data_IF_530311782940
#
_entry.id   IF_530311782940
#
_cell.length_a   1.000
_cell.length_b   1.000
_cell.length_c   1.000
_cell.angle_alpha   90.00
_cell.angle_beta   90.00
_cell.angle_gamma   90.00
#
_symmetry.space_group_name_H-M   'P 1'
#
loop_
_entity.id
_entity.type
_entity.pdbx_description
1 polymer ?
#
# COMPACT_ATOMS: atom_id res chain seq x y z
N UNK A 1 -2.09 -8.15 9.82
CA UNK A 1 -1.93 -7.28 9.39
C UNK A 1 -2.99 -6.29 10.27
N UNK A 2 -4.34 -6.65 10.75
CA UNK A 2 -5.00 -5.74 11.78
C UNK A 2 -4.38 -5.59 13.20
N UNK A 3 -3.73 -6.65 13.19
CA UNK A 3 -3.18 -6.42 15.00
C UNK A 3 -1.89 -5.41 14.59
N UNK A 4 -1.14 -5.47 13.77
CA UNK A 4 -0.40 -4.47 13.53
C UNK A 4 -0.71 -2.92 13.20
N UNK A 5 -2.29 -3.08 12.74
CA UNK A 5 -2.47 -1.28 12.52
C UNK A 5 -3.05 -0.93 13.58
N UNK A 6 -3.52 -1.46 14.74
CA UNK A 6 -4.00 -1.44 16.20
C UNK A 6 -3.23 -1.87 17.34
N UNK A 7 -2.32 -1.95 17.32
CA UNK A 7 -1.08 -1.76 18.29
C UNK A 7 -0.77 -0.97 18.91
N UNK A 8 -0.68 0.67 18.55
CA UNK A 8 -0.55 1.84 19.10
C UNK A 8 -1.85 2.53 20.01
N UNK A 9 -3.02 1.47 19.46
CA UNK A 9 -4.06 1.55 20.34
C UNK A 9 -4.06 0.62 21.39
N UNK A 10 -3.75 -0.28 21.58
CA UNK A 10 -3.24 -2.13 22.41
C UNK A 10 -2.06 -1.87 23.32
N UNK A 11 -0.90 -1.15 22.76
CA UNK A 11 0.42 -1.88 23.46
C UNK A 11 0.94 0.22 23.75
N UNK A 12 1.79 0.25 24.53
CA UNK A 12 2.81 1.03 23.94
C UNK A 12 4.34 0.86 23.59
N UNK A 13 4.34 2.24 22.90
CA UNK A 13 5.65 1.93 21.92
C UNK A 13 6.42 3.45 22.02
N UNK A 14 7.48 2.77 20.82
CA UNK A 14 8.48 4.59 21.11
C UNK A 14 8.03 5.20 19.79
N UNK A 15 7.42 4.85 18.97
CA UNK A 15 6.79 5.49 17.95
C UNK A 15 5.50 5.18 18.21
N UNK A 16 4.39 5.85 18.64
CA UNK A 16 2.90 5.46 18.26
C UNK A 16 1.84 6.07 17.42
N UNK A 17 1.21 5.50 16.23
CA UNK A 17 0.46 6.33 15.26
C UNK A 17 -0.75 5.62 15.18
N UNK A 18 -1.69 6.81 15.65
CA UNK A 18 -2.89 6.70 15.77
C UNK A 18 -3.98 6.50 14.93
N UNK A 19 -4.80 6.04 15.09
CA UNK A 19 -5.36 5.57 13.65
C UNK A 19 -6.34 6.40 12.61
N UNK A 20 -6.03 7.70 13.32
CA UNK A 20 -6.65 8.88 12.20
C UNK A 20 -5.48 9.57 11.74
N UNK A 21 -3.75 9.18 11.79
CA UNK A 21 -3.16 9.82 11.39
C UNK A 21 -2.86 8.54 10.35
N UNK A 22 -3.65 7.59 10.25
CA UNK A 22 -3.48 6.50 8.92
C UNK A 22 -3.88 7.20 7.67
N UNK A 23 -5.05 7.98 7.72
CA UNK A 23 -5.80 8.74 7.19
C UNK A 23 -5.30 9.74 6.39
N UNK A 24 -5.01 10.59 7.20
CA UNK A 24 -3.75 12.20 7.18
C UNK A 24 -2.98 11.81 6.56
N UNK A 25 -2.10 10.54 6.63
CA UNK A 25 -0.77 10.58 5.72
C UNK A 25 -0.65 9.73 5.02
N UNK A 26 -1.79 9.20 4.50
CA UNK A 26 -1.99 7.97 3.43
C UNK A 26 -3.09 8.04 2.49
N UNK A 27 -3.41 9.41 2.92
CA UNK A 27 -4.82 9.35 1.40
C UNK A 27 -4.49 10.81 1.22
N UNK A 28 -4.04 11.04 0.18
CA UNK A 28 -3.72 12.39 -0.36
C UNK A 28 -5.45 13.14 -1.34
N UNK A 29 -6.07 12.27 -1.58
CA UNK A 29 -7.18 12.66 -2.19
C UNK A 29 -8.39 11.78 -1.92
N UNK A 30 -9.64 12.14 -1.61
CA UNK A 30 -10.73 11.67 -1.19
C UNK A 30 -10.89 10.51 -1.65
N UNK A 31 -11.16 10.26 -3.06
CA UNK A 31 -10.68 9.14 -3.99
C UNK A 31 -9.70 7.96 -3.94
N UNK A 32 -8.71 8.61 -3.68
CA UNK A 32 -7.08 7.93 -3.38
C UNK A 32 -7.20 7.32 -2.05
N UNK A 33 -8.26 6.19 -1.90
CA UNK A 33 -8.13 6.27 -0.55
C UNK A 33 -7.64 4.33 -0.54
N UNK A 34 -7.54 3.77 -0.93
CA UNK A 34 -7.26 2.07 -0.96
C UNK A 34 -5.42 1.60 -1.05
N UNK A 35 -5.26 1.69 0.08
CA UNK A 35 -3.89 1.18 0.86
C UNK A 35 -3.37 -0.01 0.16
N UNK A 36 -2.39 -0.75 -0.18
CA UNK A 36 -1.97 -1.84 -0.27
C UNK A 36 -1.35 -2.11 1.12
N UNK A 37 -1.48 -3.48 1.93
CA UNK A 37 -0.76 -3.93 3.03
C UNK A 37 0.00 -5.15 2.45
N UNK A 38 1.55 -4.65 2.94
CA UNK A 38 2.50 -5.87 3.13
C UNK A 38 2.97 -6.52 4.52
N UNK A 39 3.11 -7.41 4.61
CA UNK A 39 3.70 -8.22 6.03
C UNK A 39 5.22 -8.70 5.71
N UNK A 40 6.10 -8.80 6.57
CA UNK A 40 7.25 -9.27 6.86
C UNK A 40 7.67 -10.03 7.78
N UNK A 41 8.17 -10.78 8.16
CA UNK A 41 8.34 -11.70 7.68
C UNK A 41 7.31 -12.95 7.88
N UNK A 42 7.16 -13.78 6.60
CA UNK A 42 6.17 -14.87 6.66
C UNK A 42 7.16 -16.15 6.35
N UNK A 43 7.30 -16.69 7.36
CA UNK A 43 8.35 -18.01 7.89
C UNK A 43 7.25 -19.22 8.34
N UNK A 44 7.82 -20.40 8.02
CA UNK A 44 7.24 -21.82 8.41
C UNK A 44 8.13 -21.94 9.78
N UNK A 45 7.67 -23.08 10.54
CA UNK A 45 8.39 -22.84 11.90
C UNK A 45 9.96 -23.77 10.98
N UNK A 46 9.50 -24.49 10.36
CA UNK A 46 10.77 -25.39 9.65
C UNK A 46 11.91 -24.20 9.23
N UNK A 47 11.80 -23.23 8.37
CA UNK A 47 12.96 -22.68 7.59
C UNK A 47 12.85 -21.76 9.12
N UNK A 48 12.65 -21.05 10.21
CA UNK A 48 12.61 -20.71 11.15
C UNK A 48 14.40 -19.97 11.74
N UNK A 49 14.61 -21.60 11.99
CA UNK A 49 16.09 -21.52 12.60
C UNK A 49 17.02 -21.32 11.66
N UNK A 50 17.02 -21.34 9.99
CA UNK A 50 17.87 -20.64 8.72
C UNK A 50 17.84 -19.62 8.39
N UNK A 51 16.42 -18.60 8.98
CA UNK A 51 16.60 -17.74 8.27
C UNK A 51 16.72 -15.96 9.25
N UNK A 52 17.90 -15.38 9.29
CA UNK A 52 17.93 -14.04 10.45
C UNK A 52 16.91 -13.33 9.54
N UNK A 53 16.30 -12.82 10.12
CA UNK A 53 15.32 -11.42 9.95
C UNK A 53 15.64 -10.27 10.74
N UNK A 54 16.56 -9.36 10.29
CA UNK A 54 16.85 -8.30 10.59
C UNK A 54 15.84 -7.31 10.15
N UNK A 55 15.83 -6.40 10.37
CA UNK A 55 14.97 -4.83 10.50
C UNK A 55 15.27 -4.53 8.89
N UNK A 56 16.40 -4.66 8.13
CA UNK A 56 16.43 -4.41 6.66
C UNK A 56 16.09 -4.94 5.81
N UNK A 57 16.42 -6.32 6.24
CA UNK A 57 15.41 -7.15 5.29
C UNK A 57 14.04 -7.39 5.31
N UNK A 58 13.29 -7.33 6.28
CA UNK A 58 11.79 -7.70 6.25
C UNK A 58 11.73 -6.03 6.15
N UNK A 59 12.06 -4.73 6.08
CA UNK A 59 11.87 -3.52 5.25
C UNK A 59 11.75 -4.02 3.51
N UNK A 60 13.01 -4.53 3.30
CA UNK A 60 13.35 -5.04 1.86
C UNK A 60 12.07 -5.38 1.15
N UNK A 61 11.60 -6.90 1.74
CA UNK A 61 11.06 -7.50 1.58
C UNK A 61 9.73 -7.57 1.47
N UNK A 62 9.14 -5.76 2.87
CA UNK A 62 7.80 -5.53 2.49
C UNK A 62 7.29 -5.02 1.17
N UNK A 63 8.48 -4.69 0.30
CA UNK A 63 8.07 -3.39 -1.08
C UNK A 63 8.79 -4.94 -2.08
N UNK A 64 8.66 -6.47 -2.15
CA UNK A 64 8.79 -7.24 -3.13
C UNK A 64 7.15 -7.87 -3.42
N UNK A 65 6.99 -7.84 -4.43
CA UNK A 65 5.57 -8.50 -5.18
C UNK A 65 5.02 -9.21 -4.45
N UNK A 66 5.79 -10.48 -3.58
CA UNK A 66 5.42 -11.59 -3.68
C UNK A 66 4.81 -11.20 -1.29
N UNK A 67 5.06 -10.29 -1.09
CA UNK A 67 4.41 -10.09 0.15
C UNK A 67 3.69 -9.37 0.36
N UNK A 68 3.42 -8.49 -0.84
CA UNK A 68 1.87 -7.87 -0.97
C UNK A 68 0.43 -8.61 -1.01
N UNK A 69 -0.31 -7.90 -0.34
CA UNK A 69 -1.97 -8.76 -0.02
C UNK A 69 -2.67 -8.53 -1.28
N UNK A 70 -2.41 -7.63 -2.11
CA UNK A 70 -2.76 -7.63 -3.64
C UNK A 70 -2.35 -8.10 -4.78
N UNK A 71 -2.74 -8.75 -5.58
CA UNK A 71 -1.62 -9.42 -6.60
C UNK A 71 -1.56 -8.17 -7.73
N UNK A 72 -0.53 -7.76 -7.21
CA UNK A 72 -0.04 -6.40 -8.19
C UNK A 72 1.73 -6.12 -8.00
N UNK A 73 1.91 -5.42 -8.67
CA UNK A 73 3.68 -5.37 -8.84
C UNK A 73 3.75 -3.82 -8.22
N UNK A 74 4.49 -3.48 -7.17
CA UNK A 74 4.63 -2.42 -6.84
C UNK A 74 5.54 -1.46 -7.96
N UNK A 75 6.28 -1.78 -8.61
CA UNK A 75 7.37 -1.20 -9.55
C UNK A 75 6.40 -1.07 -10.76
N UNK A 76 5.07 -1.21 -10.92
CA UNK A 76 4.25 -0.53 -12.31
C UNK A 76 3.56 0.63 -11.48
N UNK A 77 3.95 1.14 -10.77
CA UNK A 77 3.27 2.15 -9.69
C UNK A 77 4.48 2.91 -9.30
N UNK A 78 3.72 4.14 -8.64
CA UNK A 78 4.61 5.12 -7.95
C UNK A 78 4.18 5.22 -6.64
N UNK A 79 4.64 5.21 -5.44
CA UNK A 79 4.11 5.59 -4.06
C UNK A 79 3.69 6.78 -3.69
N UNK A 80 2.58 7.19 -3.48
CA UNK A 80 2.41 8.57 -2.69
C UNK A 80 2.86 8.76 -1.38
N UNK A 81 2.40 7.66 -0.55
CA UNK A 81 2.80 7.72 1.08
C UNK A 81 2.86 6.12 1.67
N UNK A 82 3.92 5.94 2.39
CA UNK A 82 4.43 4.90 3.11
C UNK A 82 4.50 5.15 4.51
N UNK A 83 3.22 3.94 5.29
CA UNK A 83 3.18 3.34 6.30
C UNK A 83 4.19 2.07 6.92
N UNK A 84 5.11 2.49 7.94
CA UNK A 84 6.05 1.33 8.35
C UNK A 84 5.84 1.30 9.80
N UNK A 85 5.15 0.22 10.07
CA UNK A 85 4.73 -0.30 11.60
C UNK A 85 5.43 -1.78 11.92
N UNK A 86 6.22 -1.72 12.66
CA UNK A 86 7.53 -2.49 13.22
C UNK A 86 6.81 -3.35 13.95
N UNK A 87 7.08 -4.14 14.83
CA UNK A 87 6.43 -4.79 16.08
C UNK A 87 7.68 -5.85 16.55
N UNK A 88 7.95 -5.54 18.23
CA UNK A 88 9.00 -6.37 18.70
C UNK A 88 10.25 -5.70 18.89
N UNK A 89 11.54 -6.33 19.37
CA UNK A 89 12.64 -6.24 19.11
C UNK A 89 13.37 -5.06 17.96
N UNK A 90 12.72 -4.07 17.55
CA UNK A 90 13.27 -2.95 16.81
C UNK A 90 13.86 -1.69 17.68
N UNK A 91 14.93 -1.53 17.27
CA UNK A 91 15.48 -0.22 17.47
C UNK A 91 15.03 0.78 16.19
N UNK A 92 15.08 1.90 16.84
CA UNK A 92 14.63 3.55 16.09
C UNK A 92 15.78 3.27 14.89
N UNK A 93 17.08 3.19 15.37
CA UNK A 93 18.32 3.45 14.32
C UNK A 93 18.36 2.74 13.27
N UNK A 94 18.34 1.14 13.53
CA UNK A 94 18.18 0.41 12.50
C UNK A 94 17.17 0.70 11.31
N UNK A 95 15.57 0.89 11.79
CA UNK A 95 14.63 1.55 10.94
C UNK A 95 15.14 2.44 10.35
N UNK A 96 15.60 3.65 10.62
CA UNK A 96 16.64 4.59 10.04
C UNK A 96 17.65 4.31 8.68
N UNK A 97 18.32 3.61 9.07
CA UNK A 97 19.04 3.02 8.18
C UNK A 97 18.83 2.37 7.15
N UNK A 98 17.58 1.26 7.65
CA UNK A 98 17.04 0.64 6.69
C UNK A 98 15.91 1.36 5.05
N UNK A 99 15.69 2.62 6.23
CA UNK A 99 14.72 3.44 4.94
C UNK A 99 15.32 4.11 4.14
N UNK A 100 16.91 4.31 4.63
CA UNK A 100 17.80 5.44 3.60
C UNK A 100 17.85 4.45 2.40
N UNK A 101 17.80 3.16 2.76
CA UNK A 101 18.35 2.11 2.05
C UNK A 101 17.48 1.70 0.54
N UNK A 102 15.95 2.04 0.97
CA UNK A 102 14.78 2.09 0.28
C UNK A 102 14.76 3.33 -0.55
N UNK A 103 15.21 4.57 0.16
CA UNK A 103 15.02 5.91 -0.40
C UNK A 103 15.76 5.66 -1.79
N UNK A 104 17.01 4.80 -2.13
CA UNK A 104 18.81 4.72 -3.31
C UNK A 104 17.80 3.86 -3.74
N UNK A 105 16.72 2.93 -3.63
CA UNK A 105 16.54 1.62 -4.46
C UNK A 105 15.62 2.79 -5.91
N UNK A 106 16.46 2.56 -6.92
CA UNK A 106 15.81 3.10 -7.76
C UNK A 106 14.02 2.48 -8.41
N UNK A 107 14.02 0.88 -8.03
CA UNK A 107 12.64 0.08 -8.20
C UNK A 107 11.84 0.94 -7.81
N UNK A 108 11.70 1.21 -6.54
CA UNK A 108 10.78 2.14 -5.62
C UNK A 108 10.98 3.55 -5.94
N UNK A 109 9.80 4.25 -6.75
CA UNK A 109 9.63 5.09 -7.53
C UNK A 109 8.34 5.79 -6.23
N UNK A 110 8.41 7.12 -6.05
CA UNK A 110 7.52 8.11 -5.47
C UNK A 110 6.90 9.10 -6.28
N UNK A 111 6.13 9.61 -6.66
CA UNK A 111 5.39 11.18 -7.56
C UNK A 111 6.25 11.84 -7.09
N UNK A 112 6.18 12.69 -8.20
CA UNK A 112 7.35 13.72 -7.64
C UNK A 112 6.71 15.11 -7.59
N UNK A 113 5.34 15.31 -7.32
CA UNK A 113 4.59 16.44 -6.22
C UNK A 113 4.56 16.33 -5.28
N UNK A 114 5.02 14.94 -4.39
CA UNK A 114 5.29 14.94 -2.95
C UNK A 114 6.15 14.19 -2.56
N UNK A 115 6.87 14.71 -1.46
CA UNK A 115 7.94 14.39 -1.01
C UNK A 115 8.31 13.03 -0.41
N UNK A 116 9.37 12.38 -0.84
CA UNK A 116 9.28 10.80 -0.26
C UNK A 116 9.14 11.01 0.98
N UNK A 117 7.99 10.08 1.49
CA UNK A 117 8.15 10.26 3.38
C UNK A 117 7.74 8.88 3.40
N UNK A 118 7.89 8.31 5.02
CA UNK A 118 7.52 7.27 5.52
C UNK A 118 7.00 7.71 6.63
N UNK A 119 6.02 7.37 7.25
CA UNK A 119 5.45 7.39 8.33
C UNK A 119 5.73 6.30 8.99
N UNK A 120 6.65 6.00 10.76
CA UNK A 120 7.04 5.12 11.03
C UNK A 120 6.62 4.90 12.28
N UNK A 121 5.88 3.47 12.70
CA UNK A 121 5.69 3.51 14.07
C UNK A 121 6.30 2.29 13.91
N UNK A 122 6.49 1.94 15.90
CA UNK A 122 7.14 0.81 16.42
C UNK A 122 6.49 0.57 17.93
N UNK A 123 6.09 -0.53 18.09
CA UNK A 123 5.36 -1.01 19.20
C UNK A 123 6.62 -2.34 19.95
N UNK A 124 6.90 -2.13 20.99
CA UNK A 124 7.46 -3.23 21.15
C UNK A 124 7.14 -4.55 21.67
N UNK A 125 6.08 -4.78 22.00
CA UNK A 125 5.08 -6.49 21.81
C UNK A 125 5.58 -6.74 20.82
N UNK A 126 6.18 -8.12 20.90
CA UNK A 126 6.04 -8.88 19.59
C UNK A 126 4.58 -9.66 18.90
N UNK A 127 4.79 -9.86 17.83
CA UNK A 127 3.49 -10.54 17.29
C UNK A 127 3.12 -11.41 17.93
N UNK A 128 1.67 -11.46 18.69
CA UNK A 128 1.46 -13.03 18.70
C UNK A 128 1.15 -13.97 17.86
N UNK A 129 0.62 -15.58 18.52
CA UNK A 129 0.88 -16.51 17.20
C UNK A 129 -0.74 -17.04 17.52
N UNK A 130 -1.11 -17.40 16.56
CA UNK A 130 -2.28 -18.73 16.72
C UNK A 130 -2.03 -19.94 17.53
N UNK A 131 -2.13 -20.50 18.32
CA UNK A 131 -2.01 -21.76 18.85
C UNK A 131 -2.09 -22.75 17.77
N UNK A 132 -1.16 -23.53 17.13
CA UNK A 132 -1.47 -25.04 16.16
C UNK A 132 -1.09 -24.85 14.54
N UNK A 133 -1.16 -22.82 14.65
CA UNK A 133 -0.94 -22.34 13.10
C UNK A 133 0.61 -23.16 12.69
N UNK A 134 0.83 -22.45 11.45
CA UNK A 134 1.98 -22.96 10.64
C UNK A 134 2.80 -21.56 10.24
N UNK A 135 2.56 -20.50 11.08
CA UNK A 135 3.49 -19.32 10.92
C UNK A 135 4.48 -19.79 12.22
N UNK A 136 6.05 -18.95 11.78
CA UNK A 136 6.90 -19.21 12.72
C UNK A 136 6.48 -18.29 14.15
N UNK A 137 7.20 -18.05 15.41
CA UNK A 137 7.56 -17.60 16.45
C UNK A 137 9.01 -16.35 15.97
N UNK A 138 8.66 -15.50 15.34
CA UNK A 138 9.65 -14.25 15.07
C UNK A 138 10.03 -13.00 16.22
N UNK A 139 11.15 -12.62 16.33
CA UNK A 139 11.69 -11.91 17.72
C UNK A 139 10.66 -10.16 17.46
N UNK A 140 10.89 -10.04 15.50
CA UNK A 140 10.17 -8.76 15.15
C UNK A 140 9.20 -8.92 13.66
N UNK A 141 8.42 -7.87 13.60
CA UNK A 141 7.83 -8.29 12.23
C UNK A 141 7.31 -6.94 11.68
N UNK A 142 6.96 -6.51 10.44
CA UNK A 142 6.88 -5.21 9.68
C UNK A 142 5.64 -5.49 9.12
N UNK A 143 4.33 -4.75 9.58
CA UNK A 143 3.59 -4.38 8.78
C UNK A 143 4.09 -2.76 8.08
N UNK A 144 3.52 -3.12 6.36
CA UNK A 144 3.51 -2.03 5.67
C UNK A 144 2.24 -1.69 5.09
N UNK A 145 1.55 -0.09 4.93
CA UNK A 145 0.74 0.19 4.31
C UNK A 145 1.27 1.46 3.58
N UNK A 146 0.65 1.19 2.19
CA UNK A 146 1.23 2.01 1.40
C UNK A 146 0.38 2.82 0.27
N UNK A 147 0.32 3.71 -0.05
CA UNK A 147 -0.68 4.34 -1.03
C UNK A 147 -0.06 4.16 -2.37
N UNK A 148 -0.14 3.51 -3.48
CA UNK A 148 0.67 3.45 -4.73
C UNK A 148 -0.26 3.41 -5.94
N UNK A 149 0.02 4.19 -6.91
CA UNK A 149 -0.73 4.07 -8.08
C UNK A 149 -0.90 2.46 -8.86
N UNK A 150 -0.14 1.24 -7.70
CA UNK A 150 -0.03 0.09 -9.09
C UNK A 150 -1.56 -0.56 -8.60
N UNK A 151 -1.94 -0.17 -7.49
CA UNK A 151 -3.42 -0.62 -7.49
C UNK A 151 -4.38 -0.60 -8.61
N UNK A 152 -4.13 0.06 -9.22
CA UNK A 152 -4.81 0.43 -10.75
C UNK A 152 -5.01 -0.94 -11.73
N UNK A 153 -3.59 -1.58 -11.56
CA UNK A 153 -4.29 -2.97 -12.05
C UNK A 153 -5.47 -3.85 -11.88
N UNK A 154 -5.41 -3.72 -10.54
CA UNK A 154 -6.44 -4.34 -9.49
C UNK A 154 -8.29 -3.74 -10.36
N UNK A 155 -8.34 -3.01 -10.38
CA UNK A 155 -9.35 -2.12 -11.03
C UNK A 155 -9.81 -2.39 -12.61
N UNK A 156 -8.44 -2.47 -13.19
CA UNK A 156 -8.44 -2.26 -14.66
C UNK A 156 -8.98 -4.28 -14.51
N UNK A 157 -8.03 -4.62 -14.12
CA UNK A 157 -8.84 -6.36 -14.28
C UNK A 157 -10.60 -6.87 -13.90
N UNK A 158 -10.71 -6.21 -13.09
CA UNK A 158 -11.88 -6.00 -12.53
C UNK A 158 -13.14 -5.96 -13.64
N UNK A 159 -12.58 -4.54 -14.39
CA UNK A 159 -13.10 -3.93 -15.41
C UNK A 159 -13.55 -4.82 -16.52
N UNK A 160 -12.61 -5.31 -17.07
CA UNK A 160 -12.29 -6.25 -17.95
C UNK A 160 -13.18 -7.39 -17.68
N UNK A 161 -13.41 -7.82 -16.47
CA UNK A 161 -14.00 -9.24 -16.15
C UNK A 161 -15.76 -8.82 -16.10
N UNK A 162 -15.78 -7.64 -15.54
CA UNK A 162 -17.26 -7.01 -15.96
C UNK A 162 -17.82 -7.26 -17.17
N UNK A 163 -17.25 -6.17 -18.19
CA UNK A 163 -17.32 -6.19 -19.66
C UNK A 163 -17.13 -7.06 -20.44
N UNK A 164 -16.69 -8.11 -19.86
CA UNK A 164 -16.92 -9.52 -20.74
C UNK A 164 -18.84 -10.43 -20.23
N UNK A 165 -19.23 -10.01 -18.64
CA UNK A 165 -19.88 -10.42 -18.35
C UNK A 165 -21.36 -9.49 -19.08
N UNK A 166 -21.42 -8.09 -18.42
CA UNK A 166 -22.18 -7.39 -19.20
C UNK A 166 -21.96 -7.17 -20.09
N UNK A 167 -21.38 -7.18 -21.52
CA UNK A 167 -21.61 -7.31 -22.97
C UNK A 167 -23.05 -8.45 -23.25
N UNK A 168 -22.93 -9.62 -22.39
CA UNK A 168 -24.12 -10.69 -22.84
C UNK A 168 -25.10 -10.47 -21.47
N UNK A 169 -25.30 -9.39 -20.69
CA UNK A 169 -25.95 -9.44 -19.69
C UNK A 169 -26.57 -10.62 -18.81
N UNK A 170 -25.53 -11.32 -19.23
CA UNK A 170 -25.08 -12.40 -17.80
C UNK A 170 -25.26 -12.19 -16.49
N UNK A 171 -25.98 -12.72 -15.83
CA UNK A 171 -26.40 -12.81 -14.24
C UNK A 171 -27.34 -11.47 -13.99
N UNK A 172 -27.63 -10.61 -14.93
CA UNK A 172 -28.10 -8.88 -14.38
C UNK A 172 -29.73 -9.65 -14.41
N UNK A 173 -30.23 -9.94 -14.82
CA UNK A 173 -31.84 -10.56 -14.30
C UNK A 173 -31.64 -10.92 -12.87
N UNK A 174 -31.15 -11.38 -12.23
CA UNK A 174 -30.87 -11.65 -10.95
C UNK A 174 -30.85 -10.71 -9.70
N UNK A 175 -30.49 -9.03 -9.81
CA UNK A 175 -30.22 -8.00 -9.91
C UNK A 175 -31.50 -7.05 -9.67
N UNK A 176 -31.64 -7.29 -11.07
CA UNK A 176 -33.20 -6.65 -11.69
C UNK A 176 -34.65 -7.04 -10.75
N UNK A 177 -34.20 -8.45 -10.64
CA UNK A 177 -35.44 -9.31 -10.07
C UNK A 177 -35.33 -9.05 -8.61
N UNK A 178 -34.51 -8.14 -7.74
CA UNK A 178 -34.62 -7.75 -6.55
C UNK A 178 -34.27 -6.29 -6.24
N UNK A 179 -34.93 -5.79 -7.72
CA UNK A 179 -35.12 -4.04 -7.33
C UNK A 179 -34.28 -3.36 -8.51
N UNK A 180 -32.36 -3.77 -8.70
CA UNK A 180 -31.94 -3.08 -9.25
C UNK A 180 -32.16 -2.90 -10.72
N UNK A 181 -31.96 -1.24 -11.22
CA UNK A 181 -32.02 -0.99 -12.28
C UNK A 181 -30.87 -1.75 -12.99
N UNK A 182 -31.29 -1.66 -14.66
CA UNK A 182 -29.95 -1.93 -15.44
C UNK A 182 -28.91 -0.93 -16.00
N UNK A 183 -29.39 0.42 -15.85
CA UNK A 183 -28.22 1.46 -15.71
C UNK A 183 -27.60 1.38 -14.55
N UNK A 184 -28.01 1.01 -13.53
CA UNK A 184 -27.05 1.02 -12.21
C UNK A 184 -25.52 0.46 -12.88
N UNK A 185 -25.72 -0.88 -13.38
CA UNK A 185 -24.42 -1.32 -14.05
C UNK A 185 -23.62 -0.37 -14.74
N UNK A 186 -24.57 0.32 -15.68
CA UNK A 186 -23.46 0.99 -16.76
C UNK A 186 -22.98 2.51 -15.66
N UNK A 187 -23.31 2.53 -14.54
CA UNK A 187 -23.49 4.11 -13.92
C UNK A 187 -21.69 3.40 -13.03
N UNK A 188 -21.98 2.33 -12.37
CA UNK A 188 -20.85 1.61 -11.81
C UNK A 188 -19.77 1.65 -12.61
N UNK A 189 -19.82 0.50 -13.87
CA UNK A 189 -19.17 0.68 -14.59
C UNK A 189 -17.85 2.09 -14.98
N UNK A 190 -19.05 3.05 -15.09
CA UNK A 190 -18.30 4.53 -15.82
C UNK A 190 -17.23 5.04 -14.94
N UNK A 191 -17.88 5.02 -13.47
CA UNK A 191 -17.12 5.44 -12.01
C UNK A 191 -15.83 4.74 -11.82
N UNK A 192 -16.32 3.06 -11.89
CA UNK A 192 -14.48 2.38 -11.95
C UNK A 192 -13.71 2.97 -12.89
N UNK A 193 -14.43 3.47 -14.12
CA UNK A 193 -13.47 3.55 -14.98
C UNK A 193 -12.90 4.87 -14.45
N UNK A 194 -13.34 5.79 -14.23
CA UNK A 194 -13.16 6.98 -14.01
C UNK A 194 -12.01 7.22 -12.84
N UNK A 195 -12.47 6.04 -12.00
CA UNK A 195 -11.33 5.71 -11.07
C UNK A 195 -9.97 5.38 -11.49
N UNK A 196 -10.08 4.47 -12.51
CA UNK A 196 -9.17 4.20 -13.10
C UNK A 196 -8.02 5.36 -13.93
N UNK A 197 -8.64 5.86 -14.51
CA UNK A 197 -8.40 7.15 -14.82
C UNK A 197 -7.59 8.10 -13.78
N UNK A 198 -8.43 8.90 -13.05
CA UNK A 198 -8.10 9.28 -11.58
C UNK A 198 -6.58 8.78 -11.19
N UNK A 199 -6.09 7.37 -10.64
CA UNK A 199 -5.04 6.51 -10.97
C UNK A 199 -3.63 6.99 -11.46
N UNK A 200 -4.50 6.99 -13.22
CA UNK A 200 -2.95 7.10 -13.96
C UNK A 200 -2.90 9.14 -13.96
N UNK A 201 -3.80 9.65 -14.04
CA UNK A 201 -3.37 11.27 -13.68
C UNK A 201 -2.68 11.58 -12.54
N UNK A 202 -2.83 10.82 -11.30
CA UNK A 202 -1.98 11.05 -10.02
C UNK A 202 -0.63 10.30 -10.37
N UNK A 203 -0.36 9.70 -11.37
CA UNK A 203 0.91 8.72 -11.81
C UNK A 203 1.71 9.58 -12.21
N UNK A 204 0.87 10.52 -13.13
CA UNK A 204 1.54 11.13 -14.23
C UNK A 204 2.95 12.33 -13.77
N UNK A 205 3.96 12.33 -14.43
CA UNK A 205 4.78 13.51 -13.91
C UNK A 205 3.94 14.77 -14.33
N UNK A 206 4.79 15.81 -13.25
CA UNK A 206 4.35 17.42 -13.24
C UNK A 206 5.09 17.93 -14.50
N UNK A 207 5.59 17.13 -15.56
CA UNK A 207 6.23 17.99 -16.50
C UNK A 207 5.50 19.43 -17.27
N UNK A 208 5.11 19.53 -16.69
CA UNK A 208 4.74 20.80 -17.31
C UNK A 208 4.50 22.31 -16.65
N UNK A 209 5.50 22.52 -15.86
CA UNK A 209 5.71 23.82 -14.74
C UNK A 209 7.15 24.46 -15.30
N UNK A 210 7.71 23.80 -15.85
CA UNK A 210 9.28 25.28 -15.94
C UNK A 210 9.35 25.11 -17.43
N UNK A 211 8.71 25.82 -18.82
CA UNK A 211 9.08 26.41 -19.28
C UNK A 211 8.17 28.29 -19.31
N UNK A 212 7.26 28.39 -18.63
CA UNK A 212 6.93 29.92 -18.70
C UNK A 212 8.09 30.79 -17.61
N UNK A 213 8.67 30.61 -17.12
CA UNK A 213 10.01 31.62 -16.12
C UNK A 213 11.30 32.19 -16.56
N UNK A 214 11.97 32.35 -17.89
CA UNK A 214 12.89 32.65 -18.07
C UNK A 214 13.03 33.95 -18.86
N UNK A 215 12.12 35.11 -19.23
CA UNK A 215 12.32 36.42 -19.06
C UNK A 215 12.40 37.46 -18.50
N UNK A 216 13.88 37.10 -17.86
CA UNK A 216 14.09 38.27 -16.69
C UNK A 216 15.00 38.99 -17.65
N UNK A 217 14.30 40.12 -17.68
CA UNK A 217 14.85 41.52 -18.27
C UNK A 217 15.83 42.08 -17.71
N UNK A 218 16.96 41.91 -18.31
CA UNK A 218 18.31 43.11 -18.10
C UNK A 218 17.68 44.32 -17.53
N UNK A 219 17.90 45.18 -16.56
CA UNK A 219 18.10 46.59 -16.57
C UNK A 219 18.83 46.75 -15.22
#
# INVERSE_FOLDING_TARGET
VVSSITASLRFDGSLNVDLNEFQTNLVPYPRIHFPLASYAPIVSADKAFHEQNSVSENTTASFEKGNQMVKCDPRDGKFMACCLLYRGDVVPKDVNSAVSLIKTKRTIQFVDWCPTGFKIGICNEPPALVPGGDLAKVPRSLCMLANTTAISTAWSRLDRKFDLLYSKRAFVHWYVGEGMEEGEFSEAREDLAALEKDYEEVGMETALGDEDGLDAEEY
#
